data_IF_307030289958
#
_entry.id   IF_307030289958
#
_cell.length_a   1.000
_cell.length_b   1.000
_cell.length_c   1.000
_cell.angle_alpha   90.00
_cell.angle_beta   90.00
_cell.angle_gamma   90.00
#
_symmetry.space_group_name_H-M   'P 1'
#
loop_
_entity.id
_entity.type
_entity.pdbx_description
1 polymer ?
#
# COMPACT_ATOMS: atom_id res chain seq x y z
N UNK A 1 43.35 -37.46 -11.29
CA UNK A 1 41.99 -37.71 -11.79
C UNK A 1 41.23 -38.05 -10.00
N UNK A 2 40.69 -36.63 -9.63
CA UNK A 2 39.15 -36.44 -9.65
C UNK A 2 38.46 -37.04 -8.36
N UNK A 3 37.74 -36.27 -8.10
CA UNK A 3 37.24 -34.71 -7.91
C UNK A 3 36.92 -35.07 -6.34
N UNK A 4 36.84 -33.48 -5.64
CA UNK A 4 36.06 -33.34 -4.60
C UNK A 4 34.93 -33.11 -4.35
N UNK A 5 33.51 -33.14 -3.75
CA UNK A 5 32.38 -32.62 -3.37
C UNK A 5 32.83 -31.17 -2.83
N UNK A 6 32.16 -30.19 -3.49
CA UNK A 6 32.11 -28.76 -2.81
C UNK A 6 31.06 -28.44 -1.88
N UNK A 7 31.85 -28.72 -0.67
CA UNK A 7 30.88 -28.00 -0.01
C UNK A 7 30.18 -26.69 0.32
N UNK A 8 29.19 -26.01 -0.92
CA UNK A 8 28.70 -24.99 -1.09
C UNK A 8 27.92 -24.11 0.16
N UNK A 9 28.82 -23.58 1.02
CA UNK A 9 27.60 -22.69 1.78
C UNK A 9 26.90 -21.70 1.21
N UNK A 10 25.80 -21.74 1.07
CA UNK A 10 25.02 -20.56 0.00
C UNK A 10 24.98 -19.51 0.92
N UNK A 11 26.30 -18.63 0.56
CA UNK A 11 26.38 -17.38 1.07
C UNK A 11 25.45 -16.02 0.24
N UNK A 12 24.20 -16.07 1.00
CA UNK A 12 23.09 -14.76 0.89
C UNK A 12 24.05 -14.18 0.56
N UNK A 13 23.09 -13.04 -1.07
CA UNK A 13 23.56 -11.96 -1.56
C UNK A 13 23.39 -10.79 -0.69
N UNK A 14 24.26 -9.70 -0.07
CA UNK A 14 24.20 -8.44 0.53
C UNK A 14 23.03 -7.68 -0.06
N UNK A 15 22.15 -7.09 0.98
CA UNK A 15 20.99 -6.54 0.30
C UNK A 15 21.92 -5.50 0.25
N UNK A 16 22.18 -4.42 -1.42
CA UNK A 16 22.55 -3.04 -1.86
C UNK A 16 21.76 -2.40 -0.66
N UNK A 17 22.67 -1.84 0.78
CA UNK A 17 22.34 -0.90 1.62
C UNK A 17 22.37 0.33 0.99
N UNK A 18 21.66 1.01 0.12
CA UNK A 18 22.10 2.09 -0.79
C UNK A 18 20.82 2.70 -1.19
N UNK A 19 19.56 2.62 -0.58
CA UNK A 19 18.92 3.84 -0.85
C UNK A 19 19.10 5.09 -0.18
N UNK A 20 20.09 5.58 -1.34
CA UNK A 20 20.29 7.12 -1.47
C UNK A 20 18.99 7.25 -0.96
N UNK A 21 18.57 8.39 0.14
CA UNK A 21 17.39 9.09 -0.33
C UNK A 21 16.99 9.60 -1.29
N UNK A 22 15.83 9.25 -2.04
CA UNK A 22 16.15 10.28 -2.88
C UNK A 22 16.08 11.58 -3.11
N UNK A 23 16.87 12.19 -3.63
CA UNK A 23 17.32 13.74 -3.37
C UNK A 23 15.75 14.41 -3.50
N UNK A 24 15.10 14.91 -2.17
CA UNK A 24 14.14 15.61 -1.85
C UNK A 24 13.83 16.56 -2.91
N UNK A 25 13.57 16.44 -3.65
CA UNK A 25 13.18 17.76 -4.42
C UNK A 25 12.64 18.78 -3.67
N UNK A 26 13.84 19.78 -3.36
CA UNK A 26 14.11 20.39 -2.52
C UNK A 26 12.73 21.60 -2.55
N UNK A 27 11.20 22.00 -2.25
CA UNK A 27 10.47 22.69 -2.42
C UNK A 27 10.94 24.33 -2.50
N UNK A 28 10.87 24.62 -3.90
CA UNK A 28 11.89 25.79 -4.64
C UNK A 28 11.56 26.77 -3.06
N UNK A 29 12.48 27.14 -2.92
CA UNK A 29 12.20 27.80 -1.74
C UNK A 29 11.59 28.82 -1.51
N UNK A 30 10.00 29.31 -1.76
CA UNK A 30 9.20 30.70 -1.92
C UNK A 30 9.77 31.74 -1.30
N UNK A 31 9.55 32.71 -2.70
CA UNK A 31 10.79 33.44 -2.45
C UNK A 31 10.60 34.25 -1.39
N UNK A 32 12.05 34.43 -0.74
CA UNK A 32 11.92 35.18 0.83
C UNK A 32 12.45 36.72 0.18
N UNK A 33 12.31 37.24 -1.06
CA UNK A 33 12.44 38.52 -1.66
C UNK A 33 11.34 39.18 -0.59
N UNK A 34 10.77 39.00 0.22
CA UNK A 34 9.50 39.96 0.95
C UNK A 34 9.67 39.84 2.01
N UNK A 35 10.76 39.02 2.70
CA UNK A 35 10.88 38.39 4.45
C UNK A 35 11.47 40.04 5.04
N UNK A 36 12.14 40.92 4.12
CA UNK A 36 12.62 42.26 4.81
C UNK A 36 11.63 43.29 4.47
N UNK A 37 10.67 43.05 3.46
CA UNK A 37 9.99 44.32 3.24
C UNK A 37 9.20 44.65 4.84
N UNK A 38 9.35 46.08 5.11
CA UNK A 38 7.84 46.24 6.57
C UNK A 38 6.44 45.46 6.09
N UNK A 39 5.66 44.83 6.38
CA UNK A 39 4.16 44.25 6.14
C UNK A 39 3.53 45.50 6.07
N UNK A 40 3.68 46.54 5.92
CA UNK A 40 2.97 48.24 6.05
C UNK A 40 3.44 48.77 4.90
N UNK A 41 3.27 49.07 3.73
CA UNK A 41 3.37 49.96 2.47
C UNK A 41 2.82 51.42 3.04
N UNK A 42 4.06 52.67 2.96
CA UNK A 42 3.53 53.75 3.18
C UNK A 42 2.75 54.44 1.84
N UNK A 43 1.44 54.90 1.78
CA UNK A 43 1.03 55.65 0.71
C UNK A 43 1.78 56.03 -0.10
N UNK A 44 3.16 56.64 0.15
CA UNK A 44 4.31 56.69 -1.45
C UNK A 44 4.58 55.87 -2.31
N UNK A 45 4.52 54.46 -0.97
CA UNK A 45 5.16 53.70 -1.71
C UNK A 45 4.18 52.78 -2.86
N UNK A 46 2.76 53.19 -1.85
CA UNK A 46 1.18 52.53 -2.67
C UNK A 46 1.32 53.31 -4.06
N UNK A 47 1.21 54.64 -4.04
CA UNK A 47 1.16 55.36 -5.24
C UNK A 47 2.53 55.29 -6.22
N UNK A 48 3.07 54.12 -6.06
CA UNK A 48 3.88 54.41 -7.17
C UNK A 48 3.57 52.97 -8.34
N UNK A 49 3.61 53.41 -9.33
CA UNK A 49 3.37 52.55 -10.47
C UNK A 49 3.32 51.05 -10.79
N UNK A 50 4.75 51.39 -10.19
CA UNK A 50 5.51 50.02 -10.27
C UNK A 50 4.95 48.73 -9.26
N UNK A 51 4.90 49.53 -7.99
CA UNK A 51 4.12 48.55 -6.19
C UNK A 51 2.83 47.76 -7.12
N UNK A 52 1.97 48.67 -7.64
CA UNK A 52 1.11 48.35 -8.05
C UNK A 52 1.17 47.14 -9.46
N UNK A 53 1.56 47.59 -10.07
CA UNK A 53 2.01 46.59 -11.54
C UNK A 53 2.21 45.00 -10.57
N UNK A 54 3.16 45.23 -9.84
CA UNK A 54 4.07 44.20 -8.94
C UNK A 54 2.59 43.39 -8.10
N UNK A 55 2.33 44.26 -7.17
CA UNK A 55 0.72 43.78 -7.25
C UNK A 55 -0.36 42.84 -7.62
N UNK A 56 -0.80 43.70 -8.49
CA UNK A 56 -1.92 42.94 -9.75
C UNK A 56 -0.99 41.61 -10.04
N UNK A 57 0.07 41.64 -10.73
CA UNK A 57 0.90 40.37 -11.26
C UNK A 57 0.73 39.11 -10.26
N UNK A 58 0.97 39.63 -8.91
CA UNK A 58 1.24 38.52 -7.83
C UNK A 58 -0.37 38.11 -7.34
N UNK A 59 -0.67 39.24 -7.17
CA UNK A 59 -2.37 38.36 -6.99
C UNK A 59 -3.03 37.93 -8.38
N UNK A 60 -2.88 38.06 -9.58
CA UNK A 60 -3.22 37.06 -10.52
C UNK A 60 -2.32 36.02 -10.61
N UNK A 61 -1.15 35.88 -10.32
CA UNK A 61 -0.30 34.55 -9.80
C UNK A 61 -0.86 33.86 -9.09
N UNK A 62 -1.20 33.93 -7.82
CA UNK A 62 -1.93 33.58 -6.70
C UNK A 62 -3.37 32.99 -7.11
N UNK A 63 -4.04 33.59 -7.39
CA UNK A 63 -5.44 33.57 -8.01
C UNK A 63 -5.51 32.30 -9.09
N UNK A 64 -4.35 32.05 -9.89
CA UNK A 64 -4.15 31.02 -10.67
C UNK A 64 -3.81 29.92 -10.17
N UNK A 65 -2.91 29.94 -9.01
CA UNK A 65 -2.24 28.66 -8.38
C UNK A 65 -3.51 28.61 -7.09
N UNK A 66 -4.60 29.22 -7.26
CA UNK A 66 -5.00 28.79 -5.76
C UNK A 66 -6.42 28.12 -6.95
N UNK A 67 -7.03 28.81 -8.17
CA UNK A 67 -7.66 28.08 -8.79
C UNK A 67 -6.95 26.36 -9.51
N UNK A 68 -5.99 26.51 -9.92
CA UNK A 68 -4.79 24.80 -9.78
C UNK A 68 -4.97 24.06 -8.74
N UNK A 69 -5.07 24.24 -7.63
CA UNK A 69 -4.93 23.73 -6.20
C UNK A 69 -6.34 23.43 -5.59
N UNK A 70 -7.63 24.27 -6.34
CA UNK A 70 -8.58 24.01 -6.05
C UNK A 70 -9.29 22.92 -6.81
N UNK A 71 -8.78 22.50 -7.42
CA UNK A 71 -9.14 21.60 -8.97
C UNK A 71 -8.59 19.97 -8.10
N UNK A 72 -7.40 19.87 -7.75
CA UNK A 72 -6.62 18.75 -6.84
C UNK A 72 -7.17 18.20 -5.61
N UNK A 73 -8.32 19.04 -4.84
CA UNK A 73 -9.07 18.99 -3.77
C UNK A 73 -9.75 17.67 -3.72
N UNK A 74 -10.84 18.07 -5.32
CA UNK A 74 -12.22 17.01 -5.41
C UNK A 74 -11.06 15.62 -5.63
N UNK A 75 -9.90 15.26 -6.63
CA UNK A 75 -9.13 14.60 -7.19
C UNK A 75 -8.65 13.65 -5.98
N UNK A 76 -8.25 14.96 -5.16
CA UNK A 76 -7.57 13.48 -3.60
C UNK A 76 -8.89 13.16 -3.36
N UNK A 77 -9.79 13.57 -2.84
CA UNK A 77 -11.08 12.96 -2.03
C UNK A 77 -11.61 11.90 -2.96
N UNK A 78 -11.75 12.13 -4.34
CA UNK A 78 -12.19 10.58 -5.58
C UNK A 78 -11.01 9.87 -5.03
N UNK A 79 -10.14 9.81 -4.75
CA UNK A 79 -8.51 8.76 -5.06
C UNK A 79 -8.77 8.45 -3.94
N UNK A 80 -8.97 9.32 -2.77
CA UNK A 80 -8.88 9.10 -1.62
C UNK A 80 -9.62 7.39 -0.86
N UNK A 81 -11.35 7.86 -1.91
CA UNK A 81 -12.54 7.38 -1.16
C UNK A 81 -12.24 6.18 -2.40
N UNK A 82 -11.54 5.93 -3.19
CA UNK A 82 -11.48 4.99 -4.07
C UNK A 82 -10.42 3.81 -3.30
N UNK A 83 -9.67 4.57 -2.97
CA UNK A 83 -8.16 3.73 -1.98
C UNK A 83 -8.96 2.84 -1.26
N UNK A 84 -9.79 3.86 -0.14
CA UNK A 84 -10.58 2.96 0.93
C UNK A 84 -11.61 1.87 0.36
N UNK A 85 -12.29 1.93 -0.34
CA UNK A 85 -13.18 1.00 -1.66
C UNK A 85 -12.03 -0.20 -1.45
N UNK A 86 -11.24 0.23 -1.97
CA UNK A 86 -10.54 -1.03 -3.10
C UNK A 86 -9.92 -1.66 -1.10
N UNK A 87 -9.18 -1.19 -0.80
CA UNK A 87 -8.84 -1.59 0.44
C UNK A 87 -9.47 -2.51 1.54
N UNK A 88 -10.50 -1.90 1.88
CA UNK A 88 -12.25 -2.73 2.12
C UNK A 88 -12.05 -4.00 1.36
N UNK A 89 -12.57 -4.05 0.21
CA UNK A 89 -12.81 -4.84 -0.29
C UNK A 89 -11.77 -6.37 -1.21
N UNK A 90 -10.23 -5.15 -0.66
CA UNK A 90 -9.05 -6.41 -0.62
C UNK A 90 -8.97 -7.04 0.73
N UNK A 91 -9.30 -6.28 1.88
CA UNK A 91 -9.45 -7.11 3.54
C UNK A 91 -10.47 -8.67 3.29
N UNK A 92 -11.63 -8.24 2.37
CA UNK A 92 -12.62 -9.47 2.44
C UNK A 92 -11.70 -10.56 1.89
N UNK A 93 -11.38 -10.28 0.53
CA UNK A 93 -10.71 -11.30 -0.16
C UNK A 93 -10.08 -11.96 0.42
N UNK A 94 -8.48 -11.23 1.04
CA UNK A 94 -7.64 -11.81 1.69
C UNK A 94 -8.12 -13.18 2.90
N UNK A 95 -8.92 -12.19 3.40
CA UNK A 95 -9.44 -13.17 4.61
C UNK A 95 -10.27 -14.93 4.02
N UNK A 96 -10.68 -14.72 2.72
CA UNK A 96 -11.50 -15.76 2.02
C UNK A 96 -10.40 -16.35 1.51
N UNK A 97 -9.29 -16.00 1.03
CA UNK A 97 -8.44 -16.78 0.55
C UNK A 97 -7.37 -17.15 1.07
N UNK A 98 -7.07 -16.85 2.87
CA UNK A 98 -6.77 -17.51 3.86
C UNK A 98 -7.45 -18.29 4.40
N UNK A 99 -8.70 -18.64 4.32
CA UNK A 99 -9.40 -19.31 4.61
C UNK A 99 -9.76 -20.68 3.69
N UNK A 100 -9.90 -20.41 2.55
CA UNK A 100 -9.90 -21.59 1.76
C UNK A 100 -8.66 -22.51 1.57
N UNK A 101 -7.23 -21.45 1.58
CA UNK A 101 -6.16 -22.25 1.54
C UNK A 101 -5.77 -23.07 2.47
N UNK A 102 -6.34 -22.66 3.63
CA UNK A 102 -5.87 -23.21 5.19
C UNK A 102 -6.95 -24.76 5.42
N UNK A 103 -8.33 -24.57 5.44
CA UNK A 103 -9.09 -25.28 5.05
C UNK A 103 -8.77 -26.12 4.51
N UNK A 104 -8.53 -26.29 2.57
CA UNK A 104 -8.31 -26.82 2.06
C UNK A 104 -6.83 -27.88 2.28
N UNK A 105 -5.65 -27.04 2.63
CA UNK A 105 -4.53 -27.56 2.60
C UNK A 105 -4.31 -28.45 4.37
N UNK A 106 -5.14 -28.21 5.29
CA UNK A 106 -5.23 -29.01 6.41
C UNK A 106 -6.17 -30.04 5.95
N UNK A 107 -7.38 -29.75 5.37
CA UNK A 107 -8.01 -30.93 4.91
C UNK A 107 -7.36 -31.83 4.19
N UNK A 108 -6.91 -31.35 3.26
CA UNK A 108 -6.02 -32.82 2.10
C UNK A 108 -5.26 -33.51 3.36
N UNK A 109 -4.44 -32.91 4.31
CA UNK A 109 -2.98 -33.44 4.35
C UNK A 109 -3.95 -34.53 5.64
N UNK A 110 -5.06 -34.16 6.36
CA UNK A 110 -6.08 -35.05 7.03
C UNK A 110 -6.17 -35.91 6.53
N UNK A 111 -7.09 -36.27 5.31
CA UNK A 111 -7.39 -37.24 4.22
C UNK A 111 -6.20 -37.96 3.69
N UNK A 112 -4.87 -37.28 3.66
CA UNK A 112 -3.87 -38.16 3.18
C UNK A 112 -3.49 -38.86 4.43
N UNK A 113 -3.34 -38.34 5.12
CA UNK A 113 -2.85 -39.05 6.27
C UNK A 113 -4.02 -40.25 7.34
N UNK A 114 -5.09 -39.85 7.03
CA UNK A 114 -6.71 -40.96 7.36
C UNK A 114 -5.91 -42.35 7.22
N UNK A 115 -5.95 -42.52 5.74
CA UNK A 115 -5.15 -44.27 5.55
C UNK A 115 -4.57 -45.04 6.52
N UNK A 116 -3.20 -44.16 7.40
CA UNK A 116 -1.59 -44.28 7.99
C UNK A 116 -2.34 -44.84 9.43
N UNK A 117 -3.40 -44.36 9.94
CA UNK A 117 -3.87 -44.44 11.20
C UNK A 117 -5.34 -45.71 11.30
N UNK A 118 -5.41 -46.29 10.37
CA UNK A 118 -6.58 -46.82 10.17
C UNK A 118 -6.34 -48.46 10.55
N UNK A 119 -5.32 -48.86 11.39
CA UNK A 119 -4.59 -50.21 11.70
C UNK A 119 -4.77 -49.87 13.17
N UNK A 120 -6.25 -49.85 13.47
CA UNK A 120 -6.80 -50.80 14.77
C UNK A 120 -7.71 -49.05 15.85
N UNK A 121 -7.31 -47.85 15.19
CA UNK A 121 -7.88 -46.96 16.13
C UNK A 121 -9.33 -46.40 15.47
N UNK A 122 -10.37 -46.07 16.18
CA UNK A 122 -11.62 -45.52 15.64
C UNK A 122 -11.21 -43.73 15.60
N UNK A 123 -10.19 -43.10 15.64
CA UNK A 123 -9.72 -42.03 15.33
C UNK A 123 -9.53 -41.78 14.29
N UNK A 124 -9.21 -42.81 13.02
CA UNK A 124 -8.86 -43.10 11.66
C UNK A 124 -10.25 -42.23 10.95
N UNK A 125 -11.58 -42.43 11.36
CA UNK A 125 -12.88 -42.02 10.78
C UNK A 125 -13.41 -40.85 11.30
N UNK A 126 -12.76 -40.08 12.44
CA UNK A 126 -13.01 -38.53 13.12
C UNK A 126 -12.18 -37.65 12.24
N UNK A 127 -10.96 -38.70 12.27
CA UNK A 127 -9.85 -37.48 11.00
C UNK A 127 -10.11 -37.47 9.89
N UNK A 128 -10.76 -38.43 8.84
CA UNK A 128 -11.67 -38.53 7.45
C UNK A 128 -12.74 -37.77 7.40
N UNK A 129 -13.13 -37.83 8.91
CA UNK A 129 -14.72 -36.98 8.79
C UNK A 129 -14.35 -35.39 8.82
N UNK A 130 -13.47 -35.01 9.96
CA UNK A 130 -13.18 -33.65 9.87
C UNK A 130 -12.70 -33.03 8.83
N UNK A 131 -11.47 -33.99 8.18
CA UNK A 131 -10.64 -33.34 6.90
C UNK A 131 -12.17 -33.47 5.62
N UNK A 132 -12.96 -34.52 5.60
CA UNK A 132 -13.89 -33.66 4.52
C UNK A 132 -14.87 -32.69 4.67
N UNK A 133 -15.27 -32.54 6.21
CA UNK A 133 -15.61 -31.35 6.49
C UNK A 133 -14.99 -29.97 6.26
N UNK A 134 -13.69 -29.72 6.66
CA UNK A 134 -12.69 -28.76 6.02
C UNK A 134 -12.90 -28.74 4.59
N UNK A 135 -12.28 -29.72 3.99
CA UNK A 135 -12.42 -29.48 2.25
C UNK A 135 -13.91 -29.00 1.83
N UNK A 136 -15.18 -29.32 2.02
CA UNK A 136 -15.92 -28.66 1.66
C UNK A 136 -16.25 -27.43 2.05
N UNK A 137 -15.57 -26.86 3.53
CA UNK A 137 -15.66 -25.57 4.44
C UNK A 137 -15.20 -24.40 3.44
N UNK A 138 -13.95 -25.34 2.94
CA UNK A 138 -13.01 -24.57 2.11
C UNK A 138 -13.48 -24.19 0.65
N UNK A 139 -14.07 -25.19 -0.31
CA UNK A 139 -14.78 -25.03 -0.89
C UNK A 139 -16.35 -24.21 -1.34
N UNK A 140 -16.81 -24.21 0.00
CA UNK A 140 -17.88 -23.36 0.45
C UNK A 140 -17.60 -21.93 0.63
N UNK A 141 -16.44 -21.66 1.44
CA UNK A 141 -15.86 -20.06 1.61
C UNK A 141 -15.64 -19.19 -0.14
N UNK A 142 -15.00 -20.05 -0.56
CA UNK A 142 -14.76 -19.60 -2.14
C UNK A 142 -16.25 -19.53 -2.79
N UNK A 143 -17.32 -20.02 -2.43
CA UNK A 143 -18.61 -19.80 -3.14
C UNK A 143 -19.56 -18.66 -2.86
N UNK A 144 -19.23 -18.44 -1.45
CA UNK A 144 -19.77 -16.98 -0.71
C UNK A 144 -19.78 -16.19 -1.64
N UNK A 145 -20.37 -14.91 -2.19
CA UNK A 145 -20.17 -14.21 -2.86
C UNK A 145 -20.01 -13.47 -2.23
N UNK A 146 -18.68 -12.01 -1.36
CA UNK A 146 -18.79 -11.47 -0.80
C UNK A 146 -19.52 -9.91 -1.34
#
# INVERSE_FOLDING_TARGET
MAETPIDQMDVEPEEPSGVKPSESVKPKSGRRSFSKLPRELSEKELASPAVQKMLVDEIERLEAECDDFSSYRPKFHEADKRAAVLEEKFKGKISADILQTGCLTVGAAALGYAPSITTGQPSAWMVATFGVVLVIAGLAAKAVKP
#
